data_IF_866504526659
#
_entry.id   IF_866504526659
#
_cell.length_a   1.000
_cell.length_b   1.000
_cell.length_c   1.000
_cell.angle_alpha   90.00
_cell.angle_beta   90.00
_cell.angle_gamma   90.00
#
_symmetry.space_group_name_H-M   'P 1'
#
loop_
_entity.id
_entity.type
_entity.pdbx_description
1 polymer ?
#
# COMPACT_ATOMS: atom_id res chain seq x y z
N UNK A 1 1.78 20.48 -10.21
CA UNK A 1 2.27 19.89 -8.90
C UNK A 1 1.59 19.35 -8.09
N UNK A 2 1.03 19.14 -7.40
CA UNK A 2 -0.41 18.10 -7.17
C UNK A 2 -1.70 17.74 -8.18
N UNK A 3 -1.99 18.58 -8.77
CA UNK A 3 -2.81 18.07 -9.95
C UNK A 3 -2.04 16.94 -10.91
N UNK A 4 -0.97 17.33 -11.34
CA UNK A 4 -0.29 16.35 -12.22
C UNK A 4 0.19 14.71 -11.71
N UNK A 5 0.57 15.14 -10.04
CA UNK A 5 1.24 14.09 -9.35
C UNK A 5 -0.22 13.15 -9.02
N UNK A 6 -1.32 14.12 -9.34
CA UNK A 6 -2.86 12.56 -8.96
C UNK A 6 -3.61 12.25 -10.68
N UNK A 7 -2.97 12.94 -11.69
CA UNK A 7 -2.93 12.52 -12.81
C UNK A 7 -2.27 11.69 -13.69
N UNK A 8 -0.96 11.77 -13.17
CA UNK A 8 0.01 10.81 -13.19
C UNK A 8 -0.29 9.38 -12.42
N UNK A 9 -0.59 9.36 -11.27
CA UNK A 9 -1.43 8.07 -10.43
C UNK A 9 -2.18 7.69 -10.58
N UNK A 10 -3.47 7.95 -11.38
CA UNK A 10 -4.17 7.59 -12.30
C UNK A 10 -4.15 6.78 -13.34
N UNK A 11 -3.33 7.41 -13.91
CA UNK A 11 -2.90 6.91 -15.43
C UNK A 11 -2.35 5.52 -14.55
N UNK A 12 -1.09 5.61 -13.78
CA UNK A 12 -0.41 4.60 -13.57
C UNK A 12 -1.05 3.44 -12.88
N UNK A 13 -2.16 3.86 -12.21
CA UNK A 13 -3.27 2.91 -11.82
C UNK A 13 -4.07 2.44 -12.18
N UNK A 14 -4.82 2.85 -13.58
CA UNK A 14 -5.28 2.04 -14.53
C UNK A 14 -4.15 1.28 -15.26
N UNK A 15 -3.00 1.43 -15.86
CA UNK A 15 -1.90 0.65 -16.31
C UNK A 15 -2.02 -0.27 -15.19
N UNK A 16 -2.10 -0.33 -13.87
CA UNK A 16 -1.60 -1.60 -13.24
C UNK A 16 -2.96 -2.45 -12.97
N UNK A 17 -4.11 -2.18 -13.39
CA UNK A 17 -5.33 -3.10 -13.45
C UNK A 17 -5.16 -3.68 -15.00
N UNK A 18 -4.75 -3.32 -16.09
CA UNK A 18 -5.21 -3.47 -17.24
C UNK A 18 -3.89 -4.61 -17.29
N UNK A 19 -2.46 -4.23 -17.41
CA UNK A 19 -1.46 -4.59 -17.66
C UNK A 19 -1.08 -5.68 -16.90
N UNK A 20 -1.17 -5.43 -15.40
CA UNK A 20 -0.55 -6.33 -14.40
C UNK A 20 -1.22 -7.11 -13.73
N UNK A 21 -2.55 -7.53 -14.31
CA UNK A 21 -3.57 -8.23 -13.87
C UNK A 21 -4.08 -7.66 -12.34
N UNK A 22 -3.86 -6.38 -11.86
CA UNK A 22 -4.57 -5.98 -10.52
C UNK A 22 -5.82 -5.68 -10.65
N UNK A 23 -6.36 -5.70 -9.42
CA UNK A 23 -8.08 -5.40 -9.19
C UNK A 23 -7.82 -4.07 -8.26
N UNK A 24 -9.28 -3.46 -8.79
CA UNK A 24 -9.59 -2.41 -8.33
C UNK A 24 -10.79 -2.32 -7.07
N UNK A 25 -10.36 -1.96 -5.96
CA UNK A 25 -11.95 -1.81 -5.32
C UNK A 25 -12.97 -0.88 -5.34
N UNK A 26 -13.99 -0.39 -4.73
CA UNK A 26 -14.50 0.57 -4.26
C UNK A 26 -13.91 1.91 -3.97
N UNK A 27 -13.33 1.55 -2.81
CA UNK A 27 -12.45 2.99 -2.56
C UNK A 27 -11.55 3.59 -3.33
N UNK A 28 -11.11 2.83 -4.37
CA UNK A 28 -10.24 3.11 -5.50
C UNK A 28 -8.76 2.74 -5.41
N UNK A 29 -8.72 1.84 -4.24
CA UNK A 29 -7.63 1.30 -4.06
C UNK A 29 -7.09 0.07 -5.29
N UNK A 30 -6.12 0.23 -5.96
CA UNK A 30 -5.43 -1.08 -6.68
C UNK A 30 -4.83 -2.05 -5.81
N UNK A 31 -4.60 -3.02 -6.58
CA UNK A 31 -3.79 -3.88 -5.62
C UNK A 31 -4.00 -5.23 -6.14
N UNK A 32 -2.53 -6.40 -6.27
CA UNK A 32 -2.34 -7.28 -6.51
C UNK A 32 -1.81 -8.32 -5.43
N UNK A 33 -2.34 -9.58 -5.19
CA UNK A 33 -2.51 -10.32 -4.44
C UNK A 33 -1.48 -11.51 -5.22
N UNK A 34 -0.45 -11.30 -4.29
CA UNK A 34 0.90 -11.89 -5.16
C UNK A 34 0.90 -13.11 -4.34
N UNK A 35 0.67 -13.80 -2.87
CA UNK A 35 0.81 -14.81 -1.85
C UNK A 35 -0.79 -14.12 -1.29
N UNK A 36 -1.78 -15.82 -1.72
CA UNK A 36 -3.03 -15.22 -0.96
C UNK A 36 -2.72 -15.43 0.73
N UNK A 37 -2.06 -16.33 1.40
CA UNK A 37 -1.68 -16.60 3.25
C UNK A 37 -2.78 -17.28 3.20
N UNK A 38 -2.93 -17.64 4.36
CA UNK A 38 -3.46 -18.26 5.13
C UNK A 38 -5.16 -18.35 5.08
N UNK A 39 -6.07 -18.90 5.12
CA UNK A 39 -7.26 -17.95 5.79
C UNK A 39 -7.76 -16.99 6.63
N UNK A 40 -6.78 -16.61 8.15
CA UNK A 40 -6.59 -15.43 8.40
C UNK A 40 -6.59 -14.61 8.53
N UNK A 41 -7.29 -13.77 8.20
CA UNK A 41 -6.96 -12.18 7.61
C UNK A 41 -6.74 -11.37 8.96
N UNK A 42 -6.54 -10.29 8.66
CA UNK A 42 -6.47 -9.43 9.56
C UNK A 42 -7.84 -8.33 9.99
N UNK A 43 -8.24 -7.82 11.13
CA UNK A 43 -9.06 -7.08 11.11
C UNK A 43 -8.80 -5.48 11.25
N UNK A 44 -9.45 -4.86 10.97
CA UNK A 44 -9.04 -3.37 11.27
C UNK A 44 -8.31 -3.05 12.63
N UNK A 45 -8.91 -3.28 13.59
CA UNK A 45 -8.21 -3.42 14.68
C UNK A 45 -6.71 -3.92 15.54
N UNK A 46 -6.51 -4.98 14.36
CA UNK A 46 -5.62 -5.54 14.95
C UNK A 46 -4.16 -5.25 14.84
N UNK A 47 -2.90 -5.83 15.46
CA UNK A 47 -1.79 -5.36 14.85
C UNK A 47 -1.38 -6.57 13.93
N UNK A 48 -0.73 -5.87 12.93
CA UNK A 48 0.00 -6.99 11.98
C UNK A 48 1.69 -6.64 12.42
N UNK A 49 2.47 -7.57 11.70
CA UNK A 49 3.82 -7.79 11.67
C UNK A 49 3.89 -8.01 10.05
N UNK A 50 4.37 -7.34 9.25
CA UNK A 50 4.84 -7.22 7.99
C UNK A 50 6.39 -6.68 7.76
N UNK A 51 6.69 -7.21 6.42
CA UNK A 51 7.67 -6.35 5.88
C UNK A 51 7.21 -5.51 4.77
N UNK A 52 7.56 -4.17 4.21
CA UNK A 52 7.15 -3.74 3.12
C UNK A 52 8.45 -2.74 2.40
N UNK A 53 8.03 -2.79 1.57
CA UNK A 53 8.65 -1.25 0.83
C UNK A 53 7.78 -0.50 0.05
N UNK A 54 7.71 1.19 0.16
CA UNK A 54 7.14 1.73 -0.14
C UNK A 54 7.97 2.55 -1.05
N UNK A 55 6.87 2.86 -2.41
CA UNK A 55 7.47 3.45 -3.44
C UNK A 55 7.04 4.69 -4.01
N UNK A 56 7.31 6.18 -4.33
CA UNK A 56 6.20 6.47 -5.39
C UNK A 56 6.41 5.88 -7.06
N UNK A 57 5.46 6.62 -7.67
CA UNK A 57 5.43 5.65 -9.22
C UNK A 57 6.37 5.84 -9.61
N UNK A 58 7.30 6.70 -9.90
CA UNK A 58 8.98 6.99 -10.04
C UNK A 58 9.58 5.45 -9.69
N UNK A 59 9.48 4.70 -8.83
CA UNK A 59 10.43 3.85 -8.45
C UNK A 59 11.45 4.40 -7.24
N UNK A 60 11.09 5.54 -6.97
CA UNK A 60 11.79 5.84 -5.92
C UNK A 60 11.31 5.91 -4.65
N UNK A 61 12.43 4.98 -3.54
CA UNK A 61 11.89 4.62 -2.63
C UNK A 61 11.68 5.26 -0.89
N UNK A 62 11.05 5.55 -0.63
CA UNK A 62 10.63 6.58 0.43
C UNK A 62 11.08 6.04 1.65
N UNK A 63 10.69 4.65 1.72
CA UNK A 63 10.96 3.69 3.22
C UNK A 63 10.35 2.06 2.51
N UNK A 64 11.52 1.43 3.41
CA UNK A 64 11.40 0.29 2.95
C UNK A 64 12.25 -0.61 4.79
N UNK A 65 11.26 -1.46 4.83
CA UNK A 65 11.46 -2.35 6.18
C UNK A 65 12.85 -3.39 5.96
N UNK A 66 13.13 -3.96 4.72
CA UNK A 66 13.85 -4.58 4.25
C UNK A 66 15.19 -3.56 4.43
N UNK A 67 15.32 -2.17 4.09
CA UNK A 67 16.74 -1.31 4.45
C UNK A 67 17.04 -1.52 5.85
N UNK A 68 16.36 -2.06 6.98
CA UNK A 68 16.54 -1.93 8.13
C UNK A 68 16.70 -3.71 9.08
N UNK A 69 16.52 -4.17 7.52
CA UNK A 69 16.69 -5.82 7.69
C UNK A 69 15.58 -6.42 9.21
N UNK A 70 14.69 -5.56 9.66
CA UNK A 70 13.64 -5.42 10.93
C UNK A 70 12.29 -6.02 10.05
N UNK A 71 11.35 -6.93 10.81
CA UNK A 71 10.02 -7.02 10.30
C UNK A 71 9.56 -5.73 11.48
N UNK A 72 8.38 -4.72 11.05
CA UNK A 72 7.82 -3.49 11.68
C UNK A 72 6.18 -4.22 12.11
N UNK A 73 6.00 -4.04 13.49
CA UNK A 73 4.45 -4.14 13.85
C UNK A 73 3.88 -3.25 13.97
N UNK A 74 2.68 -3.05 13.30
CA UNK A 74 1.92 -1.75 12.88
C UNK A 74 0.36 -1.87 13.78
N UNK A 75 -0.40 -1.34 14.62
CA UNK A 75 -1.68 -1.06 14.67
C UNK A 75 -2.49 -0.68 12.78
N UNK A 76 -3.20 -1.96 12.79
CA UNK A 76 -3.91 -1.40 11.54
C UNK A 76 -4.60 -0.19 11.19
N UNK A 77 -5.05 0.66 12.28
CA UNK A 77 -6.12 1.38 12.49
C UNK A 77 -5.06 2.95 12.70
N UNK A 78 -4.09 2.79 12.88
CA UNK A 78 -3.04 4.12 12.64
C UNK A 78 -1.68 4.20 11.57
N UNK A 79 -2.61 3.37 10.27
CA UNK A 79 -1.74 3.48 9.22
C UNK A 79 -3.00 4.11 8.18
N UNK A 80 -2.12 4.53 7.25
CA UNK A 80 -3.07 4.63 6.07
C UNK A 80 -4.12 4.09 5.34
N UNK A 81 -5.23 4.68 4.64
CA UNK A 81 -6.50 4.08 4.86
C UNK A 81 -6.13 2.81 3.71
N UNK A 82 -5.13 3.04 2.90
CA UNK A 82 -4.81 1.84 1.33
C UNK A 82 -4.54 0.68 2.50
N UNK A 83 -3.67 1.08 3.58
CA UNK A 83 -3.47 -0.41 4.30
C UNK A 83 -4.22 -0.87 5.16
N UNK A 84 -5.22 0.11 5.93
CA UNK A 84 -6.09 -0.73 6.45
C UNK A 84 -6.79 -1.67 6.01
N UNK A 85 -7.36 -1.14 4.61
CA UNK A 85 -8.07 -2.15 3.39
C UNK A 85 -7.25 -3.06 3.00
N UNK A 86 -6.00 -2.64 2.25
CA UNK A 86 -5.09 -3.92 1.66
C UNK A 86 -4.82 -4.66 2.04
N UNK A 87 -4.43 -4.92 3.82
CA UNK A 87 -4.38 -5.83 4.23
C UNK A 87 -5.15 -7.03 4.79
N UNK A 88 -6.37 -6.22 5.03
CA UNK A 88 -7.77 -7.47 4.83
C UNK A 88 -7.75 -8.00 3.94
N UNK A 89 -7.10 -8.17 2.74
CA UNK A 89 -6.94 -8.87 1.51
C UNK A 89 -6.27 -10.22 1.61
N UNK A 90 -5.57 -10.60 2.36
CA UNK A 90 -4.58 -11.35 2.14
C UNK A 90 -4.55 -11.63 3.80
N UNK A 91 -4.09 -13.31 3.71
CA UNK A 91 -3.69 -13.83 5.12
C UNK A 91 -2.80 -13.76 5.90
N UNK A 92 -2.26 -14.73 7.11
CA UNK A 92 -1.55 -14.76 7.52
C UNK A 92 -0.14 -15.52 6.86
N UNK A 93 0.91 -15.44 6.22
CA UNK A 93 1.70 -15.56 5.07
C UNK A 93 1.45 -15.15 3.83
N UNK A 94 0.42 -13.95 3.58
CA UNK A 94 0.10 -13.59 2.22
C UNK A 94 0.84 -12.53 1.88
N UNK A 95 0.84 -11.91 0.53
CA UNK A 95 1.87 -10.56 0.26
C UNK A 95 1.06 -10.39 -0.91
N UNK A 96 1.54 -8.99 -0.78
CA UNK A 96 0.49 -7.85 -1.55
C UNK A 96 0.97 -6.79 -2.46
N UNK A 97 0.98 -6.33 -3.73
CA UNK A 97 0.79 -5.18 -3.75
C UNK A 97 -0.11 -4.19 -4.08
N UNK A 98 0.19 -3.07 -3.65
CA UNK A 98 -1.12 -1.94 -2.95
C UNK A 98 -0.27 -0.83 -4.28
N UNK A 99 -1.63 -0.05 -4.93
CA UNK A 99 -1.56 0.64 -5.46
C UNK A 99 -2.54 2.13 -4.84
N UNK A 100 -2.00 2.87 -4.00
CA UNK A 100 -2.69 3.27 -3.39
C UNK A 100 -2.92 5.25 -3.69
N UNK A 101 -4.12 5.46 -4.27
CA UNK A 101 -3.84 6.84 -4.67
C UNK A 101 -4.08 7.76 -3.37
N UNK A 102 -3.72 8.81 -3.81
CA UNK A 102 -2.96 9.76 -2.38
C UNK A 102 -4.32 10.38 -1.39
N UNK A 103 -5.71 10.30 -1.85
CA UNK A 103 -6.87 10.14 -0.70
C UNK A 103 -7.24 9.22 0.01
N UNK A 104 -6.31 7.79 -0.51
CA UNK A 104 -5.92 6.51 0.59
C UNK A 104 -4.85 6.86 1.37
N UNK A 105 -3.57 7.67 1.03
CA UNK A 105 -2.25 8.07 1.40
C UNK A 105 -2.43 8.89 2.34
N UNK A 106 -1.58 10.13 1.82
CA UNK A 106 -1.20 10.96 2.44
C UNK A 106 -1.73 12.55 2.06
N UNK A 107 -2.74 12.55 1.21
CA UNK A 107 -4.03 13.35 0.69
C UNK A 107 -3.12 14.67 -0.43
N UNK A 108 -4.20 15.52 -0.09
CA UNK A 108 -2.90 16.78 -0.72
C UNK A 108 -2.27 17.83 -0.24
N UNK A 109 -1.95 17.12 1.06
CA UNK A 109 -0.52 17.85 1.56
C UNK A 109 0.58 17.29 1.82
N UNK A 110 0.47 15.59 1.60
CA UNK A 110 1.55 14.48 1.05
C UNK A 110 2.36 14.36 2.63
N UNK A 111 3.63 14.27 2.35
CA UNK A 111 4.59 14.50 3.93
C UNK A 111 5.86 14.70 3.10
N UNK A 112 5.57 15.99 3.15
CA UNK A 112 7.41 17.02 2.48
C UNK A 112 8.00 16.65 3.53
N UNK A 113 9.47 16.80 3.04
CA UNK A 113 10.09 16.43 1.58
C UNK A 113 9.72 15.18 1.46
N UNK A 114 9.39 13.92 1.11
CA UNK A 114 9.57 12.81 1.08
C UNK A 114 8.54 12.42 0.54
N UNK A 115 7.18 12.81 0.40
CA UNK A 115 5.69 12.32 -0.28
C UNK A 115 5.27 13.73 -0.54
N UNK A 116 5.26 14.07 -2.14
CA UNK A 116 4.86 15.37 -2.29
C UNK A 116 3.20 15.34 -2.48
N UNK A 117 2.34 16.21 -2.29
CA UNK A 117 0.88 16.76 -2.33
C UNK A 117 0.73 16.04 -3.97
N UNK A 118 -0.93 15.11 -3.24
CA UNK A 118 -1.26 14.19 -4.16
C UNK A 118 -0.64 13.10 -5.29
N UNK A 119 0.60 12.91 -4.52
CA UNK A 119 1.25 11.22 -4.60
C UNK A 119 0.33 9.97 -4.25
N UNK A 120 0.64 9.10 -5.75
CA UNK A 120 -0.19 7.81 -4.93
C UNK A 120 1.42 6.99 -5.04
N UNK A 121 1.19 5.74 -4.20
CA UNK A 121 2.17 5.09 -3.35
C UNK A 121 1.91 3.97 -3.74
N UNK A 122 3.00 3.00 -4.44
CA UNK A 122 3.10 1.49 -4.47
C UNK A 122 3.96 0.95 -3.16
N UNK A 123 3.01 0.74 -2.82
CA UNK A 123 3.66 -0.91 -1.80
C UNK A 123 3.42 -2.12 -2.25
N UNK A 124 4.84 -2.73 -1.69
CA UNK A 124 5.02 -4.52 -1.97
C UNK A 124 4.80 -4.68 -0.40
N UNK A 125 3.78 -5.77 0.27
CA UNK A 125 3.58 -5.95 2.05
C UNK A 125 3.53 -7.34 1.44
N UNK A 126 4.29 -7.71 2.38
CA UNK A 126 4.55 -9.43 3.51
C UNK A 126 4.12 -9.72 4.79
N UNK A 127 2.61 -9.87 4.90
CA UNK A 127 2.32 -10.25 6.40
C UNK A 127 2.74 -11.50 6.84
N UNK A 128 3.32 -11.46 8.07
CA UNK A 128 3.91 -12.45 9.16
C UNK A 128 3.08 -13.20 9.84
N UNK A 129 2.55 -11.84 10.71
CA UNK A 129 2.02 -12.25 11.94
C UNK A 129 0.18 -11.15 12.20
N UNK A 130 -0.37 -11.28 12.71
CA UNK A 130 -1.64 -10.80 13.24
C UNK A 130 -1.97 -11.64 14.75
N UNK A 131 -1.70 -10.23 15.35
CA UNK A 131 -1.92 -10.14 16.83
C UNK A 131 -3.03 -9.29 17.26
#
# INVERSE_FOLDING_TARGET
MMKENKTLGSAYLESFVANEGGMKSASGLAYKIIAEGSSKKPKASDTVEVHYRGTLINGNVFDSSYDRNQKISFPLNRVIKGWTEGLQLIGEGGKVMLVIPSDLGYGDHGMPPVIPAGATLVFEVELFNIK
#
